data_IF_267208983162
#
_entry.id   IF_267208983162
#
_cell.length_a   1.000
_cell.length_b   1.000
_cell.length_c   1.000
_cell.angle_alpha   90.00
_cell.angle_beta   90.00
_cell.angle_gamma   90.00
#
_symmetry.space_group_name_H-M   'P 1'
#
loop_
_entity.id
_entity.type
_entity.pdbx_description
1 polymer ?
#
# COMPACT_ATOMS: atom_id res chain seq x y z
N UNK A 1 -2.51 18.32 13.98
CA UNK A 1 -2.73 19.91 15.27
C UNK A 1 -3.47 19.83 16.38
N UNK A 2 -2.76 20.53 17.17
CA UNK A 2 -3.16 20.45 18.92
C UNK A 2 -4.94 21.04 18.72
N UNK A 3 -5.58 21.20 19.10
CA UNK A 3 -6.88 21.84 19.19
C UNK A 3 -7.03 22.50 20.40
N UNK A 4 -6.61 24.03 20.09
CA UNK A 4 -5.98 24.68 21.71
C UNK A 4 -7.68 25.46 21.63
N UNK A 5 -8.62 25.58 20.38
CA UNK A 5 -9.73 26.41 20.57
C UNK A 5 -11.34 25.78 19.31
N UNK A 6 -12.62 25.79 19.95
CA UNK A 6 -13.33 25.88 19.19
C UNK A 6 -13.17 26.26 17.81
N UNK A 7 -13.27 27.42 17.32
CA UNK A 7 -13.06 27.86 15.97
C UNK A 7 -11.89 27.60 15.38
N UNK A 8 -10.74 26.66 15.72
CA UNK A 8 -10.19 25.73 15.20
C UNK A 8 -10.43 24.27 14.82
N UNK A 9 -11.46 24.05 15.32
CA UNK A 9 -12.53 22.50 15.12
C UNK A 9 -13.01 23.02 14.05
N UNK A 10 -13.90 24.11 13.74
CA UNK A 10 -14.67 24.26 12.60
C UNK A 10 -13.54 24.73 11.07
N UNK A 11 -12.31 25.05 11.50
CA UNK A 11 -11.45 25.02 10.32
C UNK A 11 -10.61 23.71 10.17
N UNK A 12 -10.54 22.80 10.97
CA UNK A 12 -9.83 21.68 10.97
C UNK A 12 -10.14 20.75 9.95
N UNK A 13 -9.49 20.77 8.71
CA UNK A 13 -9.79 19.68 7.73
C UNK A 13 -9.61 18.42 8.27
N UNK A 14 -10.81 17.80 8.74
CA UNK A 14 -11.12 16.43 9.31
C UNK A 14 -9.78 15.51 9.43
N UNK A 15 -9.78 14.80 11.06
CA UNK A 15 -8.56 13.62 11.11
C UNK A 15 -8.88 12.81 9.86
N UNK A 16 -9.58 12.17 8.97
CA UNK A 16 -9.93 11.39 8.36
C UNK A 16 -8.60 11.61 7.02
N UNK A 17 -7.98 12.46 6.78
CA UNK A 17 -6.79 12.68 5.86
C UNK A 17 -5.64 11.92 6.19
N UNK A 18 -5.18 12.44 7.68
CA UNK A 18 -4.36 12.17 8.15
C UNK A 18 -4.47 10.52 8.38
N UNK A 19 -5.14 10.01 8.90
CA UNK A 19 -5.30 8.34 9.40
C UNK A 19 -6.25 7.63 7.66
N UNK A 20 -6.47 8.59 6.74
CA UNK A 20 -6.36 7.79 4.73
C UNK A 20 -4.65 7.88 4.74
N UNK A 21 -3.57 8.66 4.79
CA UNK A 21 -2.18 9.10 5.00
C UNK A 21 -1.72 7.91 5.48
N UNK A 22 -2.32 7.58 7.16
CA UNK A 22 -1.56 6.47 7.81
C UNK A 22 -1.23 5.32 7.52
N UNK A 23 -2.71 4.44 6.85
CA UNK A 23 -2.98 3.70 6.06
C UNK A 23 -1.89 3.14 5.43
N UNK A 24 -1.60 4.35 4.32
CA UNK A 24 -0.89 3.68 3.29
C UNK A 24 0.75 3.91 3.01
N UNK A 25 0.96 4.84 4.32
CA UNK A 25 2.26 4.57 5.24
C UNK A 25 2.62 3.31 5.56
N UNK A 26 1.63 3.08 5.84
CA UNK A 26 1.60 1.26 7.02
C UNK A 26 1.93 0.54 6.07
N UNK A 27 1.64 0.39 5.00
CA UNK A 27 1.43 -0.92 4.04
C UNK A 27 2.52 -0.49 3.10
N UNK A 28 3.00 0.93 2.80
CA UNK A 28 4.67 0.65 2.48
C UNK A 28 6.11 1.22 3.80
N UNK A 29 5.44 0.96 4.89
CA UNK A 29 7.04 0.40 5.85
C UNK A 29 8.25 -0.38 5.67
N UNK A 30 7.98 -1.58 5.02
CA UNK A 30 8.83 -2.57 4.11
C UNK A 30 9.67 -1.71 3.33
N UNK A 31 9.22 -1.09 2.39
CA UNK A 31 9.75 -0.31 1.13
C UNK A 31 11.04 0.77 1.80
N UNK A 32 12.51 0.52 0.92
CA UNK A 32 13.41 1.22 0.82
C UNK A 32 13.36 2.64 0.49
N UNK A 33 14.08 3.33 1.02
CA UNK A 33 13.97 4.96 0.64
C UNK A 33 12.39 5.60 0.67
N UNK A 34 13.05 6.39 0.12
CA UNK A 34 11.24 7.69 -0.16
C UNK A 34 10.24 7.07 0.12
N UNK A 35 9.75 5.99 -0.88
CA UNK A 35 8.98 5.57 -0.48
C UNK A 35 8.02 4.62 0.46
N UNK A 36 8.57 4.58 1.52
CA UNK A 36 8.53 4.91 3.15
C UNK A 36 7.86 5.49 3.65
N UNK A 37 8.18 7.07 3.00
CA UNK A 37 7.87 8.01 4.27
C UNK A 37 7.02 8.90 3.39
N UNK A 38 7.02 9.23 1.88
CA UNK A 38 6.55 9.94 1.59
C UNK A 38 5.35 9.49 0.63
N UNK A 39 4.21 10.37 1.60
CA UNK A 39 2.87 9.27 0.78
C UNK A 39 2.51 9.82 -0.69
N UNK A 40 2.96 10.67 -1.47
CA UNK A 40 2.97 10.78 -3.00
C UNK A 40 3.73 9.76 -3.42
N UNK A 41 5.09 9.28 -3.49
CA UNK A 41 5.70 8.42 -3.91
C UNK A 41 5.17 6.66 -3.73
N UNK A 42 4.64 6.69 -1.86
CA UNK A 42 4.44 5.87 -1.15
C UNK A 42 2.68 4.90 -2.06
N UNK A 43 2.13 5.86 -2.08
CA UNK A 43 0.43 5.60 -2.78
C UNK A 43 0.70 4.92 -4.66
N UNK A 44 1.76 5.00 -4.92
CA UNK A 44 1.49 4.83 -6.28
C UNK A 44 2.48 3.59 -6.67
N UNK A 45 3.58 3.31 -5.24
CA UNK A 45 3.92 1.75 -5.51
C UNK A 45 3.36 1.07 -4.43
N UNK A 46 2.63 1.49 -4.10
CA UNK A 46 1.77 0.49 -2.77
C UNK A 46 0.21 0.13 -3.78
N UNK A 47 0.09 0.68 -5.14
CA UNK A 47 -0.89 0.60 -5.71
C UNK A 47 -0.22 -0.62 -7.07
N UNK A 48 0.89 -0.19 -7.34
CA UNK A 48 1.52 -1.25 -8.63
C UNK A 48 2.04 -2.72 -7.60
N UNK A 49 2.25 -2.47 -6.30
CA UNK A 49 2.53 -4.13 -5.47
C UNK A 49 1.12 -4.61 -5.14
N UNK A 50 0.24 -4.25 -5.15
CA UNK A 50 -0.96 -4.59 -4.98
C UNK A 50 -1.28 -5.33 -6.40
N UNK A 51 -1.38 -4.62 -7.45
CA UNK A 51 -1.47 -5.27 -8.84
C UNK A 51 -0.76 -6.45 -8.93
N UNK A 52 0.54 -6.35 -9.35
CA UNK A 52 1.47 -7.47 -9.16
C UNK A 52 0.84 -8.51 -8.37
N UNK A 53 0.84 -8.42 -6.98
CA UNK A 53 0.52 -9.31 -5.96
C UNK A 53 -0.59 -9.96 -6.54
N UNK A 54 -1.59 -9.41 -7.12
CA UNK A 54 -3.28 -9.93 -7.54
C UNK A 54 -3.02 -10.75 -8.96
N UNK A 55 -1.91 -10.55 -9.62
CA UNK A 55 -1.50 -11.04 -11.05
C UNK A 55 -0.55 -12.50 -10.40
N UNK A 56 0.49 -11.92 -9.73
CA UNK A 56 1.43 -12.87 -9.14
C UNK A 56 0.42 -14.12 -8.79
N UNK A 57 -0.23 -13.84 -7.94
CA UNK A 57 -1.53 -15.04 -7.61
C UNK A 57 -1.73 -15.94 -8.29
N UNK A 58 -2.39 -15.59 -9.56
CA UNK A 58 -2.80 -16.15 -10.94
C UNK A 58 -1.56 -17.49 -11.72
N UNK A 59 -0.33 -16.54 -11.73
CA UNK A 59 0.60 -16.89 -12.72
C UNK A 59 1.07 -18.27 -11.22
N UNK A 60 1.57 -17.86 -10.17
CA UNK A 60 1.73 -19.26 -9.47
C UNK A 60 0.82 -20.35 -9.43
N UNK A 61 -0.40 -19.92 -9.70
CA UNK A 61 -0.94 -21.68 -10.13
C UNK A 61 -0.97 -23.00 -11.38
N UNK A 62 -0.14 -21.21 -12.85
CA UNK A 62 0.07 -21.69 -13.75
C UNK A 62 1.15 -22.72 -13.77
N UNK A 63 2.36 -21.80 -12.82
CA UNK A 63 3.81 -22.14 -12.90
C UNK A 63 3.71 -23.66 -12.12
N UNK A 64 3.44 -23.77 -10.75
CA UNK A 64 3.21 -24.78 -10.45
C UNK A 64 2.33 -26.16 -10.84
N UNK A 65 1.59 -26.23 -11.52
CA UNK A 65 1.18 -26.86 -12.69
C UNK A 65 2.20 -27.32 -13.72
N UNK A 66 3.13 -26.54 -14.19
CA UNK A 66 4.11 -26.37 -15.26
C UNK A 66 5.28 -27.22 -14.97
N UNK A 67 5.82 -26.53 -13.65
CA UNK A 67 6.87 -28.15 -12.68
C UNK A 67 6.21 -29.00 -12.41
N UNK A 68 5.34 -29.07 -12.08
CA UNK A 68 4.56 -30.76 -12.07
C UNK A 68 4.66 -31.66 -12.91
N UNK A 69 3.91 -30.80 -14.34
CA UNK A 69 4.37 -31.74 -15.45
C UNK A 69 5.53 -31.66 -15.80
N UNK A 70 6.07 -31.25 -16.06
CA UNK A 70 7.95 -31.17 -16.53
C UNK A 70 8.63 -32.16 -15.49
N UNK A 71 8.24 -32.54 -14.23
CA UNK A 71 8.77 -33.88 -13.08
C UNK A 71 8.44 -34.87 -13.26
N UNK A 72 6.83 -35.17 -14.28
CA UNK A 72 6.68 -36.35 -14.84
C UNK A 72 7.46 -36.61 -16.48
N UNK A 73 7.85 -36.03 -16.71
CA UNK A 73 8.14 -36.94 -17.96
C UNK A 73 9.74 -37.10 -18.07
#
# INVERSE_FOLDING_TARGET
>A
MVITSPTLFARARGGDRFWKRRRVVSLSAHFYGRKRNCYTIAIKYVNRALRYNTLARRLRKSDVREVIVDHTY
#
